data_IF_263267181382
#
_entry.id   IF_263267181382
#
_cell.length_a   1.000
_cell.length_b   1.000
_cell.length_c   1.000
_cell.angle_alpha   90.00
_cell.angle_beta   90.00
_cell.angle_gamma   90.00
#
_symmetry.space_group_name_H-M   'P 1'
#
loop_
_entity.id
_entity.type
_entity.pdbx_description
1 polymer ?
#
# COMPACT_ATOMS: atom_id res chain seq x y z
N UNK A 1 32.34 10.18 8.67
CA UNK A 1 31.28 8.73 9.74
C UNK A 1 29.76 8.76 9.34
N UNK A 2 29.59 9.98 9.03
CA UNK A 2 27.84 10.52 9.29
C UNK A 2 27.22 10.51 7.80
N UNK A 3 28.27 10.53 6.30
CA UNK A 3 27.81 10.09 5.39
C UNK A 3 27.92 8.70 4.91
N UNK A 4 28.48 7.78 5.38
CA UNK A 4 28.96 6.44 5.23
C UNK A 4 27.18 5.84 5.22
N UNK A 5 27.23 6.10 6.86
CA UNK A 5 26.07 5.81 7.18
C UNK A 5 24.43 5.97 6.73
N UNK A 6 24.48 7.53 6.22
CA UNK A 6 23.51 7.19 5.30
C UNK A 6 22.95 7.14 4.11
N UNK A 7 24.58 6.42 3.81
CA UNK A 7 24.34 6.21 2.36
C UNK A 7 24.24 4.36 2.12
N UNK A 8 24.95 3.70 2.79
CA UNK A 8 24.60 2.48 3.57
C UNK A 8 22.74 1.89 3.33
N UNK A 9 22.31 3.62 4.51
CA UNK A 9 20.74 2.99 4.90
C UNK A 9 20.16 3.23 3.73
N UNK A 10 20.30 4.50 2.74
CA UNK A 10 19.64 4.43 1.36
C UNK A 10 19.79 3.14 0.27
N UNK A 11 20.72 2.59 0.59
CA UNK A 11 21.12 1.24 -0.38
C UNK A 11 20.40 0.05 0.48
N UNK A 12 20.38 0.25 1.51
CA UNK A 12 19.32 -0.95 2.35
C UNK A 12 18.45 -0.83 2.11
N UNK A 13 17.28 0.16 2.40
CA UNK A 13 16.55 0.92 2.00
C UNK A 13 16.13 0.47 0.55
N UNK A 14 16.44 0.58 -0.91
CA UNK A 14 16.35 0.08 -1.67
C UNK A 14 16.34 -1.23 -2.14
N UNK A 15 17.05 -1.85 -1.52
CA UNK A 15 17.16 -3.73 -1.17
C UNK A 15 16.01 -4.26 -0.53
N UNK A 16 15.49 -3.68 0.30
CA UNK A 16 14.22 -3.62 0.86
C UNK A 16 12.94 -3.39 0.04
N UNK A 17 13.17 -2.64 -0.49
CA UNK A 17 12.10 -2.39 -1.49
C UNK A 17 12.16 -3.08 -2.77
N UNK A 18 13.31 -3.71 -3.76
CA UNK A 18 13.18 -4.47 -4.56
C UNK A 18 13.26 -6.04 -3.71
N UNK A 19 13.11 -6.34 -3.01
CA UNK A 19 12.71 -7.69 -2.21
C UNK A 19 11.12 -8.16 -2.29
N UNK A 20 10.96 -6.97 -1.30
CA UNK A 20 9.24 -7.03 -0.97
C UNK A 20 8.38 -6.67 -2.35
N UNK A 21 8.85 -6.30 -3.60
CA UNK A 21 8.49 -6.23 -4.89
C UNK A 21 8.53 -7.73 -5.58
N UNK A 22 9.53 -8.04 -4.99
CA UNK A 22 9.50 -9.16 -6.31
C UNK A 22 8.57 -10.79 -4.97
N UNK A 23 9.00 -10.48 -4.01
CA UNK A 23 7.84 -11.14 -3.08
C UNK A 23 6.26 -10.97 -3.59
N UNK A 24 5.91 -9.48 -3.69
CA UNK A 24 4.51 -9.01 -3.61
C UNK A 24 4.14 -9.48 -5.53
N UNK A 25 4.70 -9.97 -6.04
CA UNK A 25 4.79 -10.11 -7.72
C UNK A 25 4.46 -12.08 -7.39
N UNK A 26 5.55 -12.76 -7.39
CA UNK A 26 5.36 -13.97 -6.84
C UNK A 26 4.15 -14.47 -6.30
N UNK A 27 3.69 -13.73 -4.92
CA UNK A 27 2.98 -14.14 -4.32
C UNK A 27 1.59 -13.50 -4.74
N UNK A 28 1.22 -12.44 -5.70
CA UNK A 28 0.16 -12.40 -6.98
C UNK A 28 0.13 -13.41 -7.83
N UNK A 29 1.52 -14.37 -8.51
CA UNK A 29 1.20 -15.04 -9.43
C UNK A 29 1.07 -16.48 -8.35
N UNK A 30 1.07 -17.03 -6.99
CA UNK A 30 0.95 -18.34 -6.47
C UNK A 30 -0.86 -18.00 -5.93
N UNK A 31 -1.68 -16.43 -5.95
CA UNK A 31 -2.84 -16.36 -5.25
C UNK A 31 -3.12 -16.60 -6.95
N UNK A 32 -2.91 -16.49 -8.08
CA UNK A 32 -3.55 -16.63 -9.61
C UNK A 32 -3.72 -17.97 -9.62
N UNK A 33 -2.20 -18.79 -9.62
CA UNK A 33 -2.53 -20.30 -9.77
C UNK A 33 -3.52 -21.15 -8.91
N UNK A 34 -3.32 -20.87 -7.55
CA UNK A 34 -4.10 -21.35 -7.16
C UNK A 34 -5.84 -21.28 -6.87
N UNK A 35 -6.07 -19.93 -7.31
CA UNK A 35 -7.71 -19.45 -7.50
C UNK A 35 -7.71 -19.07 -9.27
N UNK A 36 -9.14 -19.54 -9.96
CA UNK A 36 -9.56 -19.40 -10.79
C UNK A 36 -9.44 -17.71 -11.55
N UNK A 37 -8.99 -17.10 -10.63
CA UNK A 37 -8.92 -15.49 -11.08
C UNK A 37 -8.50 -15.29 -12.28
N UNK A 38 -8.99 -13.97 -13.12
CA UNK A 38 -8.49 -13.98 -14.15
C UNK A 38 -6.95 -13.07 -13.32
N UNK A 39 -6.11 -13.62 -15.17
CA UNK A 39 -4.39 -13.20 -15.01
C UNK A 39 -4.43 -11.60 -14.22
N UNK A 40 -5.33 -10.93 -14.27
CA UNK A 40 -4.68 -9.51 -13.90
C UNK A 40 -5.04 -9.00 -12.39
N UNK A 41 -5.67 -10.46 -11.54
CA UNK A 41 -5.47 -10.13 -10.13
C UNK A 41 -4.23 -10.20 -9.46
N UNK A 42 -2.94 -10.71 -10.39
CA UNK A 42 -1.95 -10.52 -10.07
C UNK A 42 -1.63 -9.36 -9.70
N UNK A 43 -2.20 -8.24 -10.37
CA UNK A 43 -1.75 -6.67 -10.37
C UNK A 43 -2.26 -6.56 -9.09
N UNK A 44 -3.64 -7.02 -9.19
CA UNK A 44 -4.19 -6.32 -7.69
C UNK A 44 -3.94 -6.98 -6.30
N UNK A 45 -3.05 -8.30 -6.51
CA UNK A 45 -2.75 -8.50 -5.12
C UNK A 45 -1.38 -7.89 -4.65
N UNK A 46 -0.98 -7.66 -6.41
CA UNK A 46 0.54 -6.55 -6.23
C UNK A 46 0.53 -5.77 -5.50
N UNK A 47 -1.10 -4.87 -5.94
CA UNK A 47 -1.50 -3.48 -5.15
C UNK A 47 -1.52 -3.44 -3.78
N UNK A 48 -2.13 -4.29 -3.08
CA UNK A 48 -2.42 -4.51 -1.83
C UNK A 48 -1.30 -4.68 -1.28
N UNK A 49 -0.09 -5.45 -1.59
CA UNK A 49 0.82 -5.88 -1.00
C UNK A 49 1.57 -4.55 -0.75
N UNK A 50 2.04 -4.16 -1.89
CA UNK A 50 3.14 -2.79 -2.11
C UNK A 50 2.53 -1.48 -1.26
N UNK A 51 0.96 -1.82 -1.65
CA UNK A 51 0.10 -0.46 -0.70
C UNK A 51 0.35 -0.56 0.83
N UNK A 52 0.27 -2.12 1.74
CA UNK A 52 0.25 -2.19 2.46
C UNK A 52 2.40 -2.36 3.36
N UNK A 53 3.02 -2.39 2.08
CA UNK A 53 4.01 -2.16 2.69
C UNK A 53 4.74 -0.60 2.46
N UNK A 54 3.94 0.43 1.80
CA UNK A 54 4.59 1.16 1.69
C UNK A 54 4.00 2.47 3.02
N UNK A 55 2.85 2.16 3.70
CA UNK A 55 1.72 2.27 4.76
C UNK A 55 2.88 2.17 5.83
N UNK A 56 3.49 0.83 6.21
CA UNK A 56 4.16 0.53 7.28
C UNK A 56 5.35 0.88 7.56
N UNK A 57 6.00 1.19 5.83
CA UNK A 57 7.01 2.29 6.18
C UNK A 57 6.60 3.83 6.39
N UNK A 58 5.60 4.31 5.78
CA UNK A 58 5.57 6.09 6.03
C UNK A 58 4.89 5.64 7.68
N UNK A 59 4.60 5.43 8.31
CA UNK A 59 4.64 4.68 9.80
C UNK A 59 5.65 4.98 10.51
N UNK A 60 6.72 4.83 9.70
CA UNK A 60 8.19 4.61 10.67
C UNK A 60 9.26 5.40 10.27
N UNK A 61 8.32 6.46 9.14
CA UNK A 61 9.26 7.44 9.13
C UNK A 61 9.16 8.49 9.97
N UNK A 62 10.00 9.31 10.59
CA UNK A 62 9.60 10.46 10.96
C UNK A 62 9.45 11.57 10.07
N UNK A 63 8.33 12.40 10.98
CA UNK A 63 7.52 13.53 10.13
C UNK A 63 8.95 14.95 10.93
N UNK A 64 9.56 15.18 9.49
CA UNK A 64 10.06 16.43 9.72
C UNK A 64 9.37 17.67 9.20
N UNK A 65 9.47 18.28 10.34
CA UNK A 65 8.37 19.39 10.21
C UNK A 65 9.17 20.62 9.15
N UNK A 66 8.35 20.90 7.99
CA UNK A 66 8.34 22.17 7.68
C UNK A 66 7.36 21.88 6.37
N UNK A 67 6.51 22.83 6.18
CA UNK A 67 5.48 23.71 5.41
C UNK A 67 5.47 22.60 4.10
N UNK A 68 5.32 21.49 3.72
CA UNK A 68 5.29 20.41 2.85
C UNK A 68 4.39 19.23 2.92
N UNK A 69 3.50 18.68 2.74
CA UNK A 69 3.33 17.00 2.64
C UNK A 69 4.76 16.33 2.86
N UNK A 70 5.18 15.75 3.93
CA UNK A 70 6.31 15.32 4.66
C UNK A 70 6.04 13.72 3.33
N UNK A 71 7.38 13.25 3.48
CA UNK A 71 7.79 12.06 2.12
C UNK A 71 6.48 10.73 3.24
N UNK A 72 6.65 10.59 4.50
CA UNK A 72 5.82 9.87 5.29
C UNK A 72 4.20 10.18 4.89
N UNK A 73 3.56 11.31 4.88
CA UNK A 73 2.41 11.66 4.42
C UNK A 73 2.31 11.61 3.22
N UNK A 74 3.06 11.40 2.18
CA UNK A 74 2.33 11.34 0.60
C UNK A 74 2.68 9.76 0.46
N UNK A 75 3.48 8.95 1.20
CA UNK A 75 3.81 7.25 1.14
C UNK A 75 1.91 7.20 1.82
N UNK A 76 1.41 7.49 3.30
CA UNK A 76 0.18 7.05 3.86
C UNK A 76 -0.68 7.27 2.71
N UNK A 77 -1.02 8.13 1.92
CA UNK A 77 -2.02 8.36 1.39
C UNK A 77 -1.71 7.63 0.27
N UNK A 78 -0.86 6.92 -0.73
CA UNK A 78 -0.21 6.30 -1.88
C UNK A 78 -0.53 4.71 -1.54
N UNK A 79 -0.21 4.72 0.05
CA UNK A 79 -0.33 2.97 0.80
C UNK A 79 -1.69 2.70 0.56
N UNK A 80 -2.72 4.26 1.05
CA UNK A 80 -4.26 3.73 1.40
C UNK A 80 -4.60 3.71 0.15
N UNK A 81 -4.25 4.37 -0.98
CA UNK A 81 -5.06 4.11 -2.29
C UNK A 81 -4.93 3.14 -3.07
N UNK A 82 -3.88 2.19 -2.73
CA UNK A 82 -2.94 1.26 -3.92
C UNK A 82 -3.75 0.07 -2.84
N UNK A 83 -4.14 -0.06 -1.80
CA UNK A 83 -4.90 -0.90 -0.80
C UNK A 83 -6.29 -0.91 -0.90
N UNK A 84 -6.55 0.12 -1.46
CA UNK A 84 -8.20 0.45 -1.14
C UNK A 84 -8.31 0.02 -2.98
N UNK A 85 -7.82 -0.07 -3.84
CA UNK A 85 -7.74 -0.28 -5.33
C UNK A 85 -7.62 -1.60 -5.56
N UNK A 86 -6.60 -1.64 -4.60
CA UNK A 86 -6.48 -3.78 -4.87
C UNK A 86 -7.64 -4.22 -4.21
N UNK A 87 -8.10 -4.00 -3.07
CA UNK A 87 -8.86 -4.52 -2.23
C UNK A 87 -10.54 -4.53 -3.42
N UNK A 88 -11.09 -3.27 -3.85
CA UNK A 88 -11.95 -3.46 -4.66
C UNK A 88 -11.96 -3.58 -5.93
N UNK A 89 -10.69 -3.94 -6.12
CA UNK A 89 -10.50 -4.58 -7.63
C UNK A 89 -10.55 -6.42 -7.61
N UNK A 90 -10.39 -6.62 -6.25
CA UNK A 90 -10.50 -7.90 -5.94
C UNK A 90 -12.11 -8.24 -5.59
N UNK A 91 -12.69 -7.34 -4.47
CA UNK A 91 -14.26 -7.56 -4.77
C UNK A 91 -14.70 -7.61 -6.06
N UNK A 92 -14.38 -6.44 -6.92
CA UNK A 92 -15.45 -6.89 -8.72
C UNK A 92 -15.52 -7.98 -9.32
N UNK A 93 -13.87 -8.56 -8.97
CA UNK A 93 -13.73 -9.54 -10.05
C UNK A 93 -14.59 -10.93 -9.30
N UNK A 94 -14.47 -11.20 -7.82
CA UNK A 94 -14.84 -12.37 -6.91
C UNK A 94 -16.69 -12.21 -6.85
N UNK A 95 -16.88 -10.95 -6.91
CA UNK A 95 -18.95 -10.65 -6.44
C UNK A 95 -19.50 -10.41 -7.73
N UNK A 96 -20.81 -10.22 -7.96
CA UNK A 96 -21.49 -9.83 -8.86
C UNK A 96 -22.08 -8.27 -8.42
N UNK A 97 -21.29 -7.56 -7.36
CA UNK A 97 -21.28 -6.77 -6.92
C UNK A 97 -21.51 -4.81 -7.98
N UNK A 98 -22.52 -4.28 -7.96
CA UNK A 98 -22.85 -3.31 -8.62
C UNK A 98 -21.23 -2.55 -8.72
N UNK A 99 -20.92 -1.67 -9.78
CA UNK A 99 -20.02 -0.76 -9.72
C UNK A 99 -20.34 0.09 -8.33
N UNK A 100 -21.45 1.14 -8.47
CA UNK A 100 -21.54 1.95 -7.51
C UNK A 100 -21.34 1.16 -6.19
N UNK A 101 -21.64 0.39 -6.01
CA UNK A 101 -21.13 0.11 -4.17
C UNK A 101 -20.34 -0.61 -4.21
N UNK A 102 -19.03 -0.89 -4.99
CA UNK A 102 -17.91 -1.13 -5.50
C UNK A 102 -17.05 0.34 -4.84
N UNK A 103 -17.73 1.39 -5.61
CA UNK A 103 -17.24 3.00 -5.45
C UNK A 103 -17.63 3.02 -3.90
N UNK A 104 -18.63 3.31 -3.00
CA UNK A 104 -18.73 3.20 -1.83
C UNK A 104 -18.22 2.55 -0.62
N UNK A 105 -18.14 1.09 -0.99
CA UNK A 105 -16.66 0.54 -0.31
C UNK A 105 -15.55 1.23 -0.58
N UNK A 106 -15.05 1.74 -1.67
CA UNK A 106 -13.53 2.32 -1.99
C UNK A 106 -13.67 3.85 -0.87
N UNK A 107 -14.85 4.50 -1.08
CA UNK A 107 -14.74 5.38 -0.30
C UNK A 107 -14.82 4.91 1.01
N UNK A 108 -15.79 4.58 1.85
CA UNK A 108 -15.53 4.16 3.11
C UNK A 108 -13.95 3.47 3.86
N UNK A 109 -13.78 2.93 2.77
CA UNK A 109 -12.24 2.13 3.21
C UNK A 109 -11.33 3.03 3.05
N UNK A 110 -11.11 4.44 2.38
CA UNK A 110 -10.73 5.49 2.52
C UNK A 110 -10.51 6.70 3.45
N UNK A 111 -11.74 6.40 3.63
CA UNK A 111 -12.61 7.33 4.95
C UNK A 111 -12.40 6.30 6.26
N UNK A 112 -12.46 5.63 6.67
CA UNK A 112 -11.91 4.41 7.39
C UNK A 112 -10.26 4.34 8.05
N UNK A 113 -9.82 4.99 6.87
CA UNK A 113 -7.98 4.88 6.74
C UNK A 113 -7.14 6.20 7.61
N UNK A 114 -8.49 7.47 6.34
CA UNK A 114 -8.05 8.76 7.22
C UNK A 114 -8.30 8.76 8.71
N UNK A 115 -9.66 7.73 9.21
CA UNK A 115 -9.88 8.10 10.29
C UNK A 115 -8.79 7.49 11.30
N UNK A 116 -8.51 6.64 11.31
CA UNK A 116 -7.44 5.70 12.01
C UNK A 116 -6.37 6.43 12.21
N UNK A 117 -6.11 7.07 10.58
CA UNK A 117 -4.91 8.17 10.94
C UNK A 117 -4.71 9.39 11.96
N UNK A 118 -5.97 9.97 12.09
CA UNK A 118 -6.16 10.98 12.66
C UNK A 118 -6.37 10.99 14.06
N UNK A 119 -6.81 9.73 14.45
CA UNK A 119 -6.83 8.99 15.87
C UNK A 119 -6.00 8.94 16.39
N UNK A 120 -5.18 8.45 15.48
CA UNK A 120 -3.65 7.90 16.20
C UNK A 120 -2.52 9.35 16.42
N UNK A 121 -3.09 10.59 15.91
CA UNK A 121 -2.04 11.76 16.40
C UNK A 121 -2.72 12.17 17.24
N UNK A 122 -3.55 11.89 18.32
CA UNK A 122 -4.33 12.27 19.31
C UNK A 122 -4.21 11.27 20.34
N UNK A 123 -3.42 10.39 20.80
CA UNK A 123 -2.84 9.46 21.42
C UNK A 123 -1.14 9.93 21.95
#
# INVERSE_FOLDING_TARGET
MAIDKNRINARSDAGILIAVTILALALGIVVWMITDLPWYSVFLVFMIVIGAYILIRSIFMESTMDMAPTRGEFGLVWGYLLLAVGFVGVLAITTDLKAWILFVVLLILVALLIVFKSMKGRM
#
